data_IF_353075777189
#
_entry.id   IF_353075777189
#
_cell.length_a   1.000
_cell.length_b   1.000
_cell.length_c   1.000
_cell.angle_alpha   90.00
_cell.angle_beta   90.00
_cell.angle_gamma   90.00
#
_symmetry.space_group_name_H-M   'P 1'
#
loop_
_entity.id
_entity.type
_entity.pdbx_description
1 polymer ?
#
# COMPACT_ATOMS: atom_id res chain seq x y z
N UNK A 1 3.14 -7.39 -1.53
CA UNK A 1 4.83 -7.62 -1.83
C UNK A 1 4.66 -7.95 -3.13
N UNK A 2 4.34 -9.56 -3.23
CA UNK A 2 4.03 -10.39 -4.68
C UNK A 2 3.16 -9.90 -5.67
N UNK A 3 2.10 -8.99 -4.79
CA UNK A 3 0.79 -8.65 -6.20
C UNK A 3 1.85 -7.46 -6.47
N UNK A 4 2.45 -6.39 -6.19
CA UNK A 4 3.21 -5.38 -6.13
C UNK A 4 4.15 -5.59 -7.50
N UNK A 5 4.57 -6.69 -7.82
CA UNK A 5 5.86 -7.22 -8.22
C UNK A 5 5.03 -7.79 -9.82
N UNK A 6 4.43 -8.40 -9.42
CA UNK A 6 3.42 -9.01 -10.63
C UNK A 6 2.53 -7.63 -11.39
N UNK A 7 1.87 -6.71 -10.47
CA UNK A 7 1.43 -5.36 -11.78
C UNK A 7 2.41 -4.61 -11.68
N UNK A 8 3.98 -4.61 -11.72
CA UNK A 8 4.29 -3.68 -12.55
C UNK A 8 4.86 -3.85 -14.15
N UNK A 9 4.87 -4.97 -14.56
CA UNK A 9 5.06 -5.47 -15.49
C UNK A 9 3.46 -4.97 -16.86
N UNK A 10 2.46 -5.31 -15.77
CA UNK A 10 1.45 -4.96 -16.26
C UNK A 10 1.31 -3.75 -16.49
N UNK A 11 1.11 -2.57 -15.45
CA UNK A 11 1.53 -1.05 -15.56
C UNK A 11 1.83 -0.05 -16.51
N UNK A 12 3.30 -1.26 -17.16
CA UNK A 12 3.91 -0.40 -17.98
C UNK A 12 3.37 -1.14 -19.48
N UNK A 13 2.68 -2.20 -19.39
CA UNK A 13 1.98 -2.53 -21.03
C UNK A 13 0.52 -2.08 -21.01
N UNK A 14 -0.27 -1.65 -19.62
CA UNK A 14 -1.71 -0.97 -19.51
C UNK A 14 -1.67 0.67 -19.72
N UNK A 15 0.07 1.23 -19.17
CA UNK A 15 -0.39 3.12 -19.86
C UNK A 15 -0.20 3.03 -21.31
N UNK A 16 -1.37 3.88 -21.68
CA UNK A 16 -0.65 4.92 -23.31
C UNK A 16 -0.18 5.64 -23.12
N UNK A 17 -0.05 6.05 -22.22
CA UNK A 17 0.80 7.88 -21.96
C UNK A 17 2.44 7.47 -21.15
N UNK A 18 3.09 8.01 -21.29
CA UNK A 18 3.86 8.11 -20.03
C UNK A 18 4.14 8.63 -18.50
N UNK A 19 2.70 9.14 -18.33
CA UNK A 19 1.79 9.87 -17.51
C UNK A 19 1.36 8.83 -16.72
N UNK A 20 0.52 8.03 -17.52
CA UNK A 20 -0.22 7.23 -16.96
C UNK A 20 0.58 5.71 -15.94
N UNK A 21 1.83 5.63 -17.41
CA UNK A 21 2.52 5.04 -16.57
C UNK A 21 3.26 4.94 -15.25
N UNK A 22 3.85 6.13 -14.93
CA UNK A 22 4.20 6.91 -13.97
C UNK A 22 3.72 6.90 -12.98
N UNK A 23 1.92 6.90 -13.26
CA UNK A 23 1.55 7.04 -11.94
C UNK A 23 0.73 5.55 -11.41
N UNK A 24 0.63 4.44 -12.50
CA UNK A 24 0.24 3.22 -12.19
C UNK A 24 1.19 2.71 -11.18
N UNK A 25 2.94 3.01 -11.59
CA UNK A 25 4.07 2.57 -11.05
C UNK A 25 4.18 2.86 -9.56
N UNK A 26 3.54 4.57 -9.25
CA UNK A 26 3.92 5.21 -7.96
C UNK A 26 2.93 4.68 -7.30
N UNK A 27 1.53 4.64 -7.86
CA UNK A 27 1.11 4.00 -6.16
C UNK A 27 0.90 2.76 -6.60
N UNK A 28 1.72 1.58 -6.72
CA UNK A 28 2.40 0.55 -6.71
C UNK A 28 3.22 0.21 -5.24
N UNK A 29 4.21 1.72 -5.44
CA UNK A 29 5.16 2.03 -4.17
C UNK A 29 4.75 2.73 -3.66
N UNK A 30 3.69 3.54 -3.28
CA UNK A 30 3.31 3.84 -2.86
C UNK A 30 2.75 2.77 -1.68
N UNK A 31 1.94 1.70 -2.29
CA UNK A 31 1.26 0.41 -1.39
C UNK A 31 2.26 0.00 -0.93
N UNK A 32 3.67 -0.23 -1.23
CA UNK A 32 4.79 -1.27 -0.63
C UNK A 32 5.26 -0.12 0.61
N UNK A 33 5.52 1.78 0.36
CA UNK A 33 6.05 2.13 1.31
C UNK A 33 4.97 2.17 2.54
N UNK A 34 4.17 2.08 2.65
CA UNK A 34 2.60 2.03 3.58
C UNK A 34 2.59 0.67 4.20
N UNK A 35 3.35 -0.14 3.88
CA UNK A 35 3.10 -2.08 4.24
C UNK A 35 4.32 -2.02 4.96
N UNK A 36 5.65 -1.56 4.61
CA UNK A 36 6.85 -1.35 5.30
C UNK A 36 6.44 -0.71 6.51
N UNK A 37 5.99 0.73 6.28
CA UNK A 37 4.93 1.44 7.76
C UNK A 37 4.65 0.51 8.62
N UNK A 38 3.72 -0.28 8.16
CA UNK A 38 2.95 -0.83 9.13
C UNK A 38 3.84 -2.20 9.54
N UNK A 39 4.27 -2.43 9.36
CA UNK A 39 5.11 -3.81 9.81
C UNK A 39 6.12 -3.29 10.95
N UNK A 40 6.63 -2.56 10.61
CA UNK A 40 7.17 -1.37 11.42
C UNK A 40 6.99 -0.63 12.74
N UNK A 41 5.30 -0.41 12.23
CA UNK A 41 4.72 -0.35 14.23
C UNK A 41 4.35 -1.25 14.11
N UNK A 42 4.22 -2.59 14.01
CA UNK A 42 3.61 -3.62 14.12
C UNK A 42 4.95 -4.71 15.13
N UNK A 43 6.28 -4.50 14.74
CA UNK A 43 7.55 -4.25 14.75
C UNK A 43 7.97 -3.79 16.48
N UNK A 44 7.34 -2.52 16.61
CA UNK A 44 7.63 -1.67 17.46
C UNK A 44 6.67 -1.89 18.90
N UNK A 45 5.69 -2.64 18.09
CA UNK A 45 4.36 -2.79 18.82
C UNK A 45 4.64 -3.89 19.98
N UNK A 46 4.93 -4.92 18.97
CA UNK A 46 5.26 -6.59 19.71
C UNK A 46 6.15 -6.20 20.58
N UNK A 47 7.23 -5.86 19.87
CA UNK A 47 8.74 -5.39 21.00
C UNK A 47 8.40 -4.89 22.29
N UNK A 48 7.04 -4.24 22.63
CA UNK A 48 7.09 -3.58 24.29
C UNK A 48 6.07 -4.20 25.02
N UNK A 49 6.17 -5.61 24.93
CA UNK A 49 5.57 -6.58 25.59
C UNK A 49 4.14 -7.13 25.84
N UNK A 50 3.70 -8.18 26.41
CA UNK A 50 2.72 -9.22 26.27
C UNK A 50 1.45 -7.93 27.25
N UNK A 51 1.40 -6.88 27.51
CA UNK A 51 0.40 -6.60 28.64
C UNK A 51 -0.16 -5.70 27.29
N UNK A 52 -1.40 -6.37 26.95
CA UNK A 52 -2.46 -5.69 25.76
C UNK A 52 -3.09 -4.31 26.43
N UNK A 53 -2.10 -3.68 26.07
CA UNK A 53 -2.46 -1.47 25.91
C UNK A 53 -3.27 -0.91 24.65
N UNK A 54 -4.54 -0.71 25.21
CA UNK A 54 -5.60 -0.41 24.37
C UNK A 54 -5.10 0.55 23.44
N UNK A 55 -4.05 1.03 23.44
CA UNK A 55 -2.94 1.91 22.63
C UNK A 55 -2.18 1.46 21.53
N UNK A 56 -1.79 0.14 22.25
CA UNK A 56 -1.00 -0.74 21.20
C UNK A 56 -1.68 -0.98 20.03
N UNK A 57 -3.35 -1.66 20.38
CA UNK A 57 -4.71 -1.86 19.57
C UNK A 57 -4.69 -0.91 18.73
N UNK A 58 -4.87 0.14 19.28
CA UNK A 58 -4.85 1.52 18.11
C UNK A 58 -4.22 1.87 17.39
N UNK A 59 -2.76 1.25 17.54
CA UNK A 59 -1.80 1.76 16.49
C UNK A 59 -1.74 0.59 15.55
N UNK A 60 -1.94 -0.95 15.84
CA UNK A 60 -1.99 -2.03 14.62
C UNK A 60 -3.11 -1.71 13.78
N UNK A 61 -4.63 -1.03 14.28
CA UNK A 61 -5.54 -0.36 13.59
C UNK A 61 -5.28 0.22 12.26
N UNK A 62 -4.74 1.55 13.15
CA UNK A 62 -4.48 2.58 12.29
C UNK A 62 -3.68 2.60 11.11
N UNK A 63 -2.38 1.69 11.50
CA UNK A 63 -1.55 1.22 10.64
C UNK A 63 -1.89 0.07 9.47
N UNK A 64 -3.10 -0.97 9.61
CA UNK A 64 -3.75 -1.83 8.64
C UNK A 64 -4.74 -0.76 8.07
N UNK A 65 -5.20 0.55 8.76
CA UNK A 65 -6.01 1.31 8.03
C UNK A 65 -5.53 2.10 6.85
N UNK A 66 -4.20 2.31 6.81
CA UNK A 66 -3.62 3.06 5.87
C UNK A 66 -3.10 2.42 4.79
N UNK A 67 -2.52 1.13 5.09
CA UNK A 67 -2.56 -0.16 3.99
C UNK A 67 -3.93 -0.12 3.19
N UNK A 68 -5.07 0.01 3.94
CA UNK A 68 -6.55 -0.29 2.71
C UNK A 68 -6.10 0.86 2.32
N UNK A 69 -6.67 2.29 2.84
CA UNK A 69 -6.61 3.47 2.00
C UNK A 69 -5.31 3.63 0.83
N UNK A 70 -4.06 2.80 0.90
CA UNK A 70 -3.49 3.11 -0.02
C UNK A 70 -3.49 1.68 -1.05
N UNK A 71 -4.53 0.54 -0.90
CA UNK A 71 -5.06 -0.26 -1.49
C UNK A 71 -6.32 0.22 -2.69
N UNK A 72 -7.27 1.21 -2.23
CA UNK A 72 -8.17 1.93 -2.20
C UNK A 72 -7.62 2.62 -3.22
N UNK A 73 -6.48 3.36 -2.78
CA UNK A 73 -6.28 4.73 -3.77
C UNK A 73 -5.21 3.87 -5.35
N UNK A 74 -4.80 2.66 -5.13
CA UNK A 74 -4.04 2.19 -6.38
C UNK A 74 -5.03 1.53 -6.68
N UNK A 75 -6.30 1.05 -6.98
CA UNK A 75 -7.31 0.70 -7.28
C UNK A 75 -8.24 1.52 -8.24
N UNK A 76 -8.41 2.79 -7.41
CA UNK A 76 -8.92 3.97 -8.25
C UNK A 76 -7.74 4.57 -9.09
N UNK A 77 -6.69 5.04 -9.01
CA UNK A 77 -5.71 4.86 -10.14
C UNK A 77 -6.16 4.19 -11.58
N UNK A 78 -5.48 2.36 -11.12
CA UNK A 78 -5.88 1.83 -12.11
C UNK A 78 -7.45 1.66 -12.58
N UNK A 79 -8.31 1.61 -11.81
CA UNK A 79 -9.71 2.03 -12.93
C UNK A 79 -10.13 3.44 -13.91
N UNK A 80 -8.81 4.36 -13.24
CA UNK A 80 -8.88 5.85 -13.95
C UNK A 80 -8.40 5.73 -15.19
N UNK A 81 -7.67 5.15 -15.35
CA UNK A 81 -6.55 4.14 -16.64
C UNK A 81 -7.16 3.47 -17.18
N UNK A 82 -7.61 2.46 -16.91
CA UNK A 82 -7.86 1.41 -17.61
C UNK A 82 -9.15 2.07 -18.84
N UNK A 83 -10.22 3.13 -17.88
CA UNK A 83 -11.16 4.10 -18.85
C UNK A 83 -10.89 5.45 -19.43
N UNK A 84 -9.80 5.72 -18.99
CA UNK A 84 -9.00 6.86 -19.83
C UNK A 84 -8.98 6.36 -21.24
#
# INVERSE_FOLDING_TARGET
LLLSVVLMPVALWLGHTLVEKALLIAVLLLVLIVEVINSAIESVVDRQGEEHHELSGRAKDQGSAAVLLALILAALVWIAVIVS
#
